data_IF_460171769130
#
_entry.id   IF_460171769130
#
_cell.length_a   1.000
_cell.length_b   1.000
_cell.length_c   1.000
_cell.angle_alpha   90.00
_cell.angle_beta   90.00
_cell.angle_gamma   90.00
#
_symmetry.space_group_name_H-M   'P 1'
#
loop_
_entity.id
_entity.type
_entity.pdbx_description
1 polymer ?
#
# COMPACT_ATOMS: atom_id res chain seq x y z
N UNK A 1 11.64 0.96 67.25
CA UNK A 1 11.33 1.60 66.32
C UNK A 1 12.26 1.61 65.50
N UNK A 2 11.89 0.63 63.92
CA UNK A 2 12.86 0.35 62.62
C UNK A 2 11.87 0.03 61.47
N UNK A 3 11.73 0.87 60.80
CA UNK A 3 10.83 0.72 59.69
C UNK A 3 11.48 0.29 58.76
N UNK A 4 10.73 -0.90 58.22
CA UNK A 4 11.11 -1.91 57.10
C UNK A 4 11.00 -1.07 55.68
N UNK A 5 11.92 0.23 55.01
CA UNK A 5 12.19 0.24 53.54
C UNK A 5 12.12 -1.68 52.90
N UNK A 6 10.54 -1.58 52.36
CA UNK A 6 10.60 -2.32 50.92
C UNK A 6 11.07 -1.91 50.05
N UNK A 7 12.11 -2.42 49.40
CA UNK A 7 13.03 -1.98 48.37
C UNK A 7 11.31 -2.31 47.23
N UNK A 8 10.85 -1.65 46.44
CA UNK A 8 9.77 -1.52 45.41
C UNK A 8 11.04 -2.10 44.34
N UNK A 9 11.19 -3.50 43.70
CA UNK A 9 11.22 -4.24 42.53
C UNK A 9 10.26 -3.39 41.44
N UNK A 10 11.24 -2.37 40.99
CA UNK A 10 10.79 -1.93 39.38
C UNK A 10 10.94 -3.30 38.64
N UNK A 11 10.37 -3.84 38.47
CA UNK A 11 10.83 -5.41 37.84
C UNK A 11 10.09 -4.33 36.00
N UNK A 12 11.67 -3.71 35.62
CA UNK A 12 12.28 -3.83 34.14
C UNK A 12 11.63 -5.00 33.40
N UNK A 13 10.41 -5.01 32.53
CA UNK A 13 9.89 -5.43 31.64
C UNK A 13 9.01 -4.78 30.44
N UNK A 14 9.59 -4.43 29.57
CA UNK A 14 9.79 -4.32 28.27
C UNK A 14 11.01 -4.52 27.52
N UNK A 15 10.78 -5.61 26.99
CA UNK A 15 11.68 -6.26 25.87
C UNK A 15 11.66 -5.87 25.04
N UNK A 16 12.72 -5.24 24.51
CA UNK A 16 12.49 -5.00 22.58
C UNK A 16 11.73 -4.45 21.84
N UNK A 17 10.34 -3.73 21.63
CA UNK A 17 9.35 -3.37 21.17
C UNK A 17 10.40 -2.70 19.79
N UNK A 18 10.45 -3.10 18.78
CA UNK A 18 11.03 -2.73 17.21
C UNK A 18 10.13 -1.75 16.62
N UNK A 19 10.81 -0.61 16.96
CA UNK A 19 10.01 0.47 16.13
C UNK A 19 9.70 0.26 14.76
N UNK A 20 8.79 0.84 13.62
CA UNK A 20 8.86 1.05 12.39
C UNK A 20 7.93 1.91 11.36
N UNK A 21 8.26 2.51 10.85
CA UNK A 21 6.96 2.94 9.93
C UNK A 21 6.30 2.35 8.81
N UNK A 22 5.18 2.93 8.41
CA UNK A 22 4.63 2.41 7.20
C UNK A 22 3.72 3.62 6.32
N UNK A 23 4.27 3.38 5.46
CA UNK A 23 3.60 4.21 4.38
C UNK A 23 2.25 3.44 3.22
N UNK A 24 1.51 4.46 3.45
CA UNK A 24 0.12 4.38 2.56
C UNK A 24 0.31 5.11 1.19
N UNK A 25 0.25 5.13 0.21
CA UNK A 25 0.16 5.95 -0.97
C UNK A 25 -0.93 5.85 -1.62
N UNK A 26 -1.87 7.02 -1.77
CA UNK A 26 -3.03 7.32 -2.75
C UNK A 26 -2.61 8.47 -3.65
N UNK A 27 -2.92 8.60 -5.13
CA UNK A 27 -2.68 9.56 -6.25
C UNK A 27 -4.80 9.46 -5.80
N UNK A 28 -4.80 11.02 -6.01
CA UNK A 28 -6.00 11.49 -6.11
C UNK A 28 -6.15 12.69 -7.30
N UNK A 29 -7.53 13.27 -7.61
CA UNK A 29 -7.80 14.08 -8.77
C UNK A 29 -7.70 15.39 -8.03
N UNK A 30 -8.35 16.12 -8.54
CA UNK A 30 -8.50 17.76 -7.98
C UNK A 30 -9.79 17.79 -6.98
N UNK A 31 -10.39 16.71 -6.79
CA UNK A 31 -11.66 16.48 -6.30
C UNK A 31 -11.33 15.83 -4.64
N UNK A 32 -10.41 15.38 -4.49
CA UNK A 32 -9.69 14.15 -3.63
C UNK A 32 -10.42 12.87 -4.19
N UNK A 33 -10.49 12.56 -5.03
CA UNK A 33 -10.96 11.28 -5.51
C UNK A 33 -9.74 10.12 -5.80
N UNK A 34 -10.04 9.08 -5.40
CA UNK A 34 -9.34 8.22 -5.42
C UNK A 34 -8.89 7.75 -7.07
N UNK A 35 -7.86 8.37 -7.56
CA UNK A 35 -7.27 8.06 -8.72
C UNK A 35 -6.48 6.42 -9.02
N UNK A 36 -5.22 6.34 -8.18
CA UNK A 36 -4.24 5.19 -8.28
C UNK A 36 -3.60 4.92 -6.68
N UNK A 37 -3.57 3.97 -6.94
CA UNK A 37 -2.97 3.71 -5.02
C UNK A 37 -2.87 2.15 -4.82
N UNK A 38 -2.20 1.36 -3.85
CA UNK A 38 -1.87 0.12 -3.78
C UNK A 38 -3.43 -0.60 -3.98
N UNK A 39 -4.57 -0.37 -3.79
CA UNK A 39 -6.08 -1.03 -4.27
C UNK A 39 -5.48 -1.36 -5.24
N UNK A 40 -5.92 -0.29 -6.21
CA UNK A 40 -5.68 -0.24 -7.94
C UNK A 40 -4.74 -1.41 -8.01
N UNK A 41 -3.36 -1.12 -7.39
CA UNK A 41 -2.16 -1.45 -8.03
C UNK A 41 -2.59 -3.74 -7.84
N UNK A 42 -2.61 -3.64 -6.70
CA UNK A 42 -2.97 -4.64 -6.78
C UNK A 42 -4.24 -5.76 -7.85
N UNK A 43 -5.20 -4.83 -7.91
CA UNK A 43 -6.16 -5.68 -8.68
C UNK A 43 -5.61 -5.37 -9.83
N UNK A 44 -4.55 -4.94 -10.92
CA UNK A 44 -3.81 -4.92 -11.90
C UNK A 44 -2.93 -5.76 -11.90
N UNK A 45 -2.20 -5.98 -10.42
CA UNK A 45 -1.22 -7.30 -10.78
C UNK A 45 -2.05 -8.87 -10.83
N UNK A 46 -2.99 -8.57 -10.20
CA UNK A 46 -4.45 -9.40 -10.13
C UNK A 46 -4.43 -10.36 -11.28
N UNK A 47 -5.32 -9.12 -12.31
CA UNK A 47 -5.83 -9.31 -13.58
C UNK A 47 -4.50 -9.74 -14.45
N UNK A 48 -3.03 -9.29 -14.44
CA UNK A 48 -1.74 -9.80 -15.28
C UNK A 48 -1.87 -11.18 -14.86
N UNK A 49 -1.90 -11.60 -13.52
CA UNK A 49 -1.64 -13.02 -12.77
C UNK A 49 -3.14 -14.02 -13.70
N UNK A 50 -3.91 -13.51 -13.72
CA UNK A 50 -5.19 -14.27 -13.79
C UNK A 50 -5.63 -14.27 -15.38
N UNK A 51 -5.40 -13.21 -15.94
CA UNK A 51 -5.83 -13.02 -17.22
C UNK A 51 -7.41 -12.37 -17.13
N UNK A 52 -7.98 -12.41 -16.33
CA UNK A 52 -9.14 -11.58 -16.39
C UNK A 52 -9.57 -11.02 -15.22
N UNK A 53 -10.64 -9.91 -15.01
CA UNK A 53 -11.30 -9.27 -13.83
C UNK A 53 -11.75 -10.05 -13.14
N UNK A 54 -12.55 -10.96 -13.59
CA UNK A 54 -13.31 -12.38 -12.74
C UNK A 54 -12.70 -12.88 -11.88
N UNK A 55 -11.39 -13.74 -12.67
CA UNK A 55 -10.25 -14.46 -11.87
C UNK A 55 -9.65 -13.45 -10.95
N UNK A 56 -9.60 -12.29 -11.36
CA UNK A 56 -8.48 -11.04 -10.20
C UNK A 56 -9.81 -10.89 -9.12
N UNK A 57 -10.81 -10.58 -9.22
CA UNK A 57 -11.60 -10.55 -8.67
C UNK A 57 -11.99 -11.34 -7.11
N UNK A 58 -12.32 -12.95 -7.67
CA UNK A 58 -12.14 -14.45 -6.84
C UNK A 58 -10.79 -14.05 -6.07
N UNK A 59 -9.69 -14.11 -6.64
CA UNK A 59 -8.53 -13.95 -5.73
C UNK A 59 -8.42 -12.90 -5.11
N UNK A 60 -9.08 -11.69 -4.95
CA UNK A 60 -8.72 -10.65 -3.71
C UNK A 60 -10.11 -10.83 -3.23
N UNK A 61 -10.67 -11.88 -2.98
CA UNK A 61 -12.35 -11.91 -2.69
C UNK A 61 -12.94 -10.88 -2.10
N UNK A 62 -13.10 -10.01 -3.35
CA UNK A 62 -13.64 -9.11 -4.12
C UNK A 62 -14.66 -9.18 -5.09
N UNK A 63 -16.15 -8.61 -5.02
CA UNK A 63 -17.22 -8.56 -6.24
C UNK A 63 -16.57 -8.48 -8.08
N UNK A 64 -16.84 -9.23 -8.51
CA UNK A 64 -16.75 -8.34 -10.18
C UNK A 64 -16.48 -6.91 -10.15
N UNK A 65 -17.60 -6.81 -9.91
CA UNK A 65 -18.42 -4.78 -10.16
C UNK A 65 -17.45 -4.05 -8.93
N UNK A 66 -16.76 -4.38 -8.23
CA UNK A 66 -16.18 -3.90 -7.18
C UNK A 66 -15.01 -3.49 -8.12
N UNK A 67 -14.39 -4.25 -8.31
CA UNK A 67 -13.35 -4.48 -9.27
C UNK A 67 -12.83 -3.69 -10.34
N UNK A 68 -13.90 -4.27 -11.03
CA UNK A 68 -14.40 -3.53 -12.32
C UNK A 68 -14.72 -2.05 -12.56
N UNK A 69 -15.55 -1.59 -11.72
CA UNK A 69 -15.84 -0.31 -11.13
C UNK A 69 -14.72 0.63 -10.39
N UNK A 70 -13.91 0.22 -10.06
CA UNK A 70 -12.54 1.08 -9.09
C UNK A 70 -11.24 1.17 -10.63
N UNK A 71 -11.52 0.24 -11.74
CA UNK A 71 -10.29 0.14 -12.47
C UNK A 71 -11.46 1.50 -13.85
N UNK A 72 -12.30 1.51 -14.38
CA UNK A 72 -13.33 2.31 -14.48
C UNK A 72 -13.67 3.90 -14.07
N UNK A 73 -12.67 3.57 -12.89
CA UNK A 73 -13.34 5.38 -11.92
C UNK A 73 -11.72 5.50 -12.16
N UNK A 74 -10.54 4.43 -12.58
CA UNK A 74 -9.39 5.30 -12.98
C UNK A 74 -9.07 5.58 -14.35
N UNK A 75 -9.63 4.88 -15.38
CA UNK A 75 -9.70 4.90 -16.58
C UNK A 75 -10.60 6.60 -17.25
N UNK A 76 -11.35 6.72 -16.35
CA UNK A 76 -12.54 7.71 -16.60
C UNK A 76 -11.50 8.95 -16.14
N UNK A 77 -11.14 9.48 -15.06
CA UNK A 77 -10.30 10.11 -14.46
C UNK A 77 -9.24 10.65 -15.50
N UNK A 78 -8.31 9.43 -16.10
CA UNK A 78 -7.46 9.67 -17.02
C UNK A 78 -7.77 9.74 -18.27
N UNK A 79 -9.07 9.34 -18.82
CA UNK A 79 -9.34 9.59 -19.76
C UNK A 79 -8.36 8.04 -20.93
N UNK A 80 -8.03 7.15 -20.41
CA UNK A 80 -7.03 6.42 -20.70
C UNK A 80 -7.50 5.25 -19.95
N UNK A 81 -7.68 3.88 -21.22
CA UNK A 81 -7.75 2.88 -21.18
C UNK A 81 -6.28 1.98 -20.37
N UNK A 82 -6.42 1.43 -19.21
CA UNK A 82 -6.00 0.64 -18.72
C UNK A 82 -6.09 -1.15 -18.98
N UNK A 83 -6.80 -1.64 -19.07
CA UNK A 83 -7.74 -2.51 -19.73
C UNK A 83 -8.26 -2.68 -21.01
N UNK A 84 -7.51 -3.77 -21.74
CA UNK A 84 -7.97 -4.14 -23.47
C UNK A 84 -8.96 -5.49 -22.62
N UNK A 85 -10.03 -5.80 -23.32
CA UNK A 85 -11.28 -7.14 -23.15
C UNK A 85 -10.69 -7.98 -24.22
N UNK A 86 -10.82 -9.09 -24.08
CA UNK A 86 -10.63 -10.01 -25.19
C UNK A 86 -12.08 -10.26 -25.16
N UNK A 87 -12.27 -10.37 -26.21
CA UNK A 87 -13.92 -11.01 -26.77
C UNK A 87 -13.77 -12.66 -26.45
N UNK A 88 -14.38 -12.97 -25.81
CA UNK A 88 -15.04 -14.60 -25.41
C UNK A 88 -15.95 -15.31 -25.90
N UNK A 89 -15.66 -16.17 -26.64
CA UNK A 89 -16.17 -17.37 -27.06
C UNK A 89 -16.95 -18.50 -26.13
N UNK A 90 -16.92 -19.62 -26.27
CA UNK A 90 -17.54 -20.43 -24.88
C UNK A 90 -16.65 -20.48 -24.01
N UNK A 91 -15.52 -20.16 -23.83
CA UNK A 91 -14.57 -20.85 -22.49
C UNK A 91 -14.71 -18.92 -21.98
N UNK A 92 -15.36 -17.97 -22.11
CA UNK A 92 -15.38 -16.66 -21.44
C UNK A 92 -14.13 -15.64 -21.65
N UNK A 93 -14.38 -14.44 -21.62
CA UNK A 93 -13.67 -13.42 -22.07
C UNK A 93 -12.70 -12.81 -21.47
N UNK A 94 -11.14 -12.61 -21.79
CA UNK A 94 -10.18 -11.85 -20.84
C UNK A 94 -10.12 -10.58 -20.37
N UNK A 95 -8.97 -10.08 -19.73
CA UNK A 95 -8.66 -8.76 -20.08
C UNK A 95 -7.05 -8.89 -19.46
N UNK A 96 -6.36 -7.84 -20.08
CA UNK A 96 -5.11 -7.76 -20.14
C UNK A 96 -4.88 -6.04 -19.84
N UNK A 97 -3.82 -6.16 -19.40
CA UNK A 97 -3.03 -4.50 -19.38
C UNK A 97 -3.18 -4.00 -20.84
N UNK A 98 -3.33 -2.62 -20.72
CA UNK A 98 -2.86 -1.79 -21.88
C UNK A 98 -1.16 -1.68 -22.04
N UNK A 99 -0.06 -0.96 -22.84
CA UNK A 99 0.95 -0.27 -22.71
C UNK A 99 0.95 0.57 -21.78
N UNK A 100 -0.28 1.62 -21.66
CA UNK A 100 -0.68 2.47 -20.60
C UNK A 100 -0.50 1.78 -19.29
N UNK A 101 -1.13 0.57 -18.80
CA UNK A 101 -1.67 0.06 -17.60
C UNK A 101 -0.20 -0.83 -17.37
N UNK A 102 0.38 -1.44 -18.14
CA UNK A 102 1.82 -1.90 -18.07
C UNK A 102 2.86 -0.63 -17.39
N UNK A 103 2.86 0.20 -18.66
CA UNK A 103 3.63 1.83 -17.67
C UNK A 103 3.31 2.17 -16.63
N UNK A 104 2.05 2.19 -16.06
CA UNK A 104 1.77 2.72 -14.65
C UNK A 104 1.69 2.04 -13.94
N UNK A 105 1.83 0.63 -14.02
CA UNK A 105 2.02 -0.15 -12.92
C UNK A 105 3.97 -0.43 -12.89
N UNK A 106 4.88 -0.38 -13.61
CA UNK A 106 6.23 -0.24 -13.20
C UNK A 106 6.08 0.77 -12.71
N UNK A 107 5.81 1.79 -13.35
CA UNK A 107 5.78 3.67 -12.53
C UNK A 107 5.50 3.66 -11.18
N UNK A 108 4.81 3.27 -10.84
CA UNK A 108 3.80 2.94 -9.54
C UNK A 108 5.16 2.37 -8.30
N UNK A 109 5.31 1.23 -9.11
CA UNK A 109 6.05 -0.21 -8.14
C UNK A 109 7.20 0.87 -7.76
N UNK A 110 8.09 1.61 -8.48
CA UNK A 110 8.95 2.12 -8.54
C UNK A 110 8.62 3.34 -7.32
N UNK A 111 8.03 3.65 -7.45
CA UNK A 111 7.25 5.60 -6.70
C UNK A 111 7.24 4.58 -5.27
N UNK A 112 6.47 3.33 -5.17
CA UNK A 112 6.08 3.08 -3.98
C UNK A 112 7.38 2.60 -3.16
N UNK A 113 8.49 1.91 -3.79
CA UNK A 113 9.73 1.54 -3.58
C UNK A 113 10.49 2.74 -2.53
N UNK A 114 10.85 3.89 -3.64
CA UNK A 114 11.33 4.96 -3.33
C UNK A 114 10.54 5.73 -2.46
N UNK A 115 9.27 5.89 -1.96
CA UNK A 115 8.52 6.67 -0.82
C UNK A 115 8.59 6.09 0.28
N UNK A 116 9.05 4.02 0.05
CA UNK A 116 8.67 3.51 1.24
C UNK A 116 10.34 3.24 2.32
N UNK A 117 11.32 3.63 1.26
CA UNK A 117 12.78 3.44 1.13
C UNK A 117 13.43 4.67 1.98
N UNK A 118 12.67 6.02 1.59
CA UNK A 118 12.89 7.24 2.03
C UNK A 118 12.30 7.35 3.36
N UNK A 119 10.99 7.19 3.63
CA UNK A 119 9.82 6.81 4.71
C UNK A 119 11.12 6.37 6.09
N UNK A 120 11.33 4.78 5.58
CA UNK A 120 12.19 3.74 6.64
C UNK A 120 13.44 4.81 7.04
N UNK A 121 14.51 5.43 5.89
CA UNK A 121 15.38 6.00 6.34
C UNK A 121 14.99 7.30 7.20
N UNK A 122 14.36 8.39 7.30
CA UNK A 122 14.23 9.48 7.77
C UNK A 122 13.53 8.85 9.42
N UNK A 123 12.81 7.91 8.99
CA UNK A 123 12.58 7.26 10.72
C UNK A 123 13.52 7.00 11.20
N UNK A 124 14.37 6.07 11.13
CA UNK A 124 15.73 5.98 11.71
C UNK A 124 16.12 6.60 11.88
N UNK A 125 16.44 7.47 11.18
CA UNK A 125 17.72 9.30 11.21
C UNK A 125 17.08 9.63 12.02
N UNK A 126 15.67 10.55 12.10
CA UNK A 126 15.20 11.50 12.63
C UNK A 126 14.36 11.29 13.56
N UNK A 127 13.28 10.70 13.45
CA UNK A 127 12.20 10.49 14.55
C UNK A 127 12.37 9.46 15.51
N UNK A 128 13.35 8.17 14.76
CA UNK A 128 13.34 6.88 15.67
C UNK A 128 13.99 7.42 16.96
N UNK A 129 15.32 8.23 17.44
CA UNK A 129 16.17 8.44 18.34
C UNK A 129 15.39 9.75 19.33
N UNK A 130 13.93 10.60 18.59
CA UNK A 130 12.82 11.18 19.20
C UNK A 130 12.39 10.42 20.21
N UNK A 131 11.78 9.36 19.35
CA UNK A 131 10.88 8.15 20.28
C UNK A 131 11.24 7.70 21.44
N UNK A 132 12.75 7.07 21.15
CA UNK A 132 13.48 6.28 22.26
C UNK A 132 14.16 7.20 23.59
N UNK A 133 14.24 8.03 23.15
CA UNK A 133 14.62 9.21 23.97
C UNK A 133 16.42 9.17 24.00
N UNK A 134 17.08 8.79 23.41
CA UNK A 134 18.53 8.75 22.87
C UNK A 134 18.59 10.25 22.22
N UNK A 135 17.85 11.32 23.01
CA UNK A 135 18.87 12.60 22.53
C UNK A 135 19.81 12.92 23.43
N UNK A 136 20.96 12.97 22.97
CA UNK A 136 22.45 13.76 23.73
C UNK A 136 21.95 15.52 23.61
N UNK A 137 21.19 15.70 23.15
CA UNK A 137 20.43 17.28 23.14
C UNK A 137 19.21 17.89 23.35
N UNK A 138 19.64 18.23 24.60
CA UNK A 138 18.08 18.98 25.43
C UNK A 138 18.34 20.45 24.36
N UNK A 139 17.03 20.98 24.36
CA UNK A 139 16.50 22.05 24.02
C UNK A 139 15.16 22.31 23.28
#
# INVERSE_FOLDING_TARGET
MSAKKKKKNIKGSNKNKSLSIRSKIWIVDENEEVLFGLGRFKILEAVEQHGSISSAAKELKMSYRSVWGKIKATEERLNKEILVKNAGGSSGGGSELTPFGKSLMKKFRKLRKNIIDNSDRLFKEDFLPYLIGDKKDDL
#
